data_IF_106136667552
#
_entry.id   IF_106136667552
#
_cell.length_a   1.000
_cell.length_b   1.000
_cell.length_c   1.000
_cell.angle_alpha   90.00
_cell.angle_beta   90.00
_cell.angle_gamma   90.00
#
_symmetry.space_group_name_H-M   'P 1'
#
loop_
_entity.id
_entity.type
_entity.pdbx_description
1 polymer ?
#
# COMPACT_ATOMS: atom_id res chain seq x y z
N UNK A 1 -9.66 24.16 23.31
CA UNK A 1 -8.32 23.27 23.49
C UNK A 1 -8.94 21.93 22.74
N UNK A 2 -9.83 21.57 22.73
CA UNK A 2 -10.49 20.24 22.37
C UNK A 2 -10.88 19.89 20.85
N UNK A 3 -11.46 21.33 20.14
CA UNK A 3 -12.22 20.92 19.01
C UNK A 3 -10.90 20.32 17.76
N UNK A 4 -9.92 20.57 18.01
CA UNK A 4 -8.87 19.65 16.77
C UNK A 4 -8.31 18.13 16.98
N UNK A 5 -9.00 17.77 18.34
CA UNK A 5 -8.94 16.38 18.07
C UNK A 5 -9.95 15.61 17.89
N UNK A 6 -11.12 16.37 18.01
CA UNK A 6 -12.44 15.83 17.51
C UNK A 6 -12.53 15.73 16.49
N UNK A 7 -12.45 17.11 16.21
CA UNK A 7 -12.38 17.13 14.11
C UNK A 7 -10.88 16.19 13.34
N UNK A 8 -10.42 15.37 14.23
CA UNK A 8 -9.06 14.30 13.64
C UNK A 8 -9.79 13.43 14.06
N UNK A 9 -10.36 12.39 14.92
CA UNK A 9 -11.28 11.63 14.49
C UNK A 9 -12.21 11.19 13.77
N UNK A 10 -13.45 12.35 13.69
CA UNK A 10 -14.38 12.56 12.57
C UNK A 10 -13.75 11.93 11.13
N UNK A 11 -12.53 12.86 10.68
CA UNK A 11 -11.65 12.40 9.59
C UNK A 11 -11.00 10.99 10.20
N UNK A 12 -10.61 10.14 10.51
CA UNK A 12 -10.17 8.96 11.20
C UNK A 12 -11.46 8.09 10.53
N UNK A 13 -12.60 8.58 11.28
CA UNK A 13 -13.70 7.57 11.21
C UNK A 13 -13.93 7.48 9.36
N UNK A 14 -13.85 8.77 9.22
CA UNK A 14 -14.55 9.21 7.75
C UNK A 14 -13.50 8.04 6.60
N UNK A 15 -11.89 7.80 7.10
CA UNK A 15 -10.98 7.33 6.29
C UNK A 15 -10.87 5.61 7.05
N UNK A 16 -11.39 4.98 7.55
CA UNK A 16 -11.65 3.49 8.04
C UNK A 16 -12.82 3.19 8.02
N UNK A 17 -13.45 2.12 7.02
CA UNK A 17 -14.90 1.73 7.31
C UNK A 17 -14.73 0.55 8.04
N UNK A 18 -13.86 -0.40 8.17
CA UNK A 18 -14.05 -1.34 8.67
C UNK A 18 -12.06 -1.66 8.76
N UNK A 19 -11.85 -2.10 10.29
CA UNK A 19 -10.46 -2.48 10.95
C UNK A 19 -10.63 -3.87 11.43
N UNK A 20 -9.90 -5.16 10.80
CA UNK A 20 -9.73 -6.49 11.45
C UNK A 20 -8.01 -6.96 11.24
N UNK A 21 -8.00 -6.27 13.31
CA UNK A 21 -6.56 -6.79 13.15
C UNK A 21 -5.80 -7.96 13.33
N UNK A 22 -6.92 -8.87 13.09
CA UNK A 22 -6.67 -10.36 13.47
C UNK A 22 -5.89 -10.80 12.21
N UNK A 23 -6.45 -10.18 11.06
CA UNK A 23 -5.82 -10.69 9.77
C UNK A 23 -5.15 -9.72 8.79
N UNK A 24 -4.64 -8.17 10.02
CA UNK A 24 -4.71 -7.39 8.85
C UNK A 24 -4.59 -6.70 7.89
N UNK A 25 -6.12 -6.82 7.84
CA UNK A 25 -7.12 -6.26 6.86
C UNK A 25 -7.95 -4.80 7.27
N UNK A 26 -7.93 -3.80 6.33
CA UNK A 26 -8.05 -2.54 6.79
C UNK A 26 -9.07 -2.11 5.36
N UNK A 27 -10.59 -1.99 5.84
CA UNK A 27 -11.13 -1.04 4.51
C UNK A 27 -11.19 0.47 4.97
N UNK A 28 -10.79 0.93 3.89
CA UNK A 28 -10.55 2.62 3.86
C UNK A 28 -11.11 3.21 2.94
N UNK A 29 -11.52 4.53 2.78
CA UNK A 29 -12.29 5.20 2.24
C UNK A 29 -11.16 6.30 1.08
N UNK A 30 -10.54 6.07 -0.17
CA UNK A 30 -10.17 6.65 -1.05
C UNK A 30 -10.92 7.80 -1.81
N UNK A 31 -9.90 8.34 -2.22
CA UNK A 31 -10.46 9.83 -2.91
C UNK A 31 -11.88 8.95 -4.23
N UNK A 32 -11.27 8.05 -4.26
CA UNK A 32 -11.68 7.75 -5.94
C UNK A 32 -12.55 6.04 -5.78
N UNK A 33 -12.41 5.52 -4.42
CA UNK A 33 -13.51 4.22 -4.09
C UNK A 33 -12.91 3.84 -2.87
N UNK A 34 -13.73 3.33 -2.18
CA UNK A 34 -12.94 2.34 -0.88
C UNK A 34 -11.72 1.48 -1.30
N UNK A 35 -11.21 0.61 -0.94
CA UNK A 35 -9.83 0.50 -0.90
C UNK A 35 -9.42 -0.95 0.25
N UNK A 36 -9.29 -1.91 -0.09
CA UNK A 36 -8.89 -3.23 0.36
C UNK A 36 -7.19 -3.03 1.13
N UNK A 37 -7.04 -2.43 2.40
CA UNK A 37 -5.50 -2.95 2.54
C UNK A 37 -5.04 -4.16 3.26
N UNK A 38 -4.49 -4.71 3.12
CA UNK A 38 -3.79 -6.45 2.77
C UNK A 38 -2.25 -6.16 3.37
N UNK A 39 -2.27 -5.55 4.87
CA UNK A 39 -0.84 -5.70 5.45
C UNK A 39 -0.09 -4.71 4.21
N UNK A 40 0.57 -5.12 3.66
CA UNK A 40 1.35 -4.00 2.51
C UNK A 40 1.14 -3.62 1.25
N UNK A 41 -0.31 -4.48 1.00
CA UNK A 41 -0.72 -4.84 -0.05
C UNK A 41 -1.76 -4.06 -0.03
N UNK A 42 -2.00 -3.10 -1.29
CA UNK A 42 -3.42 -2.08 -0.78
C UNK A 42 -3.63 -2.57 -2.46
N UNK A 43 -5.37 -3.01 -2.48
CA UNK A 43 -6.23 -3.87 -3.27
C UNK A 43 -7.71 -2.53 -3.47
N UNK A 44 -7.68 -2.77 -4.77
CA UNK A 44 -8.87 -1.87 -5.62
C UNK A 44 -10.05 -2.58 -5.46
N UNK A 45 -11.40 -2.45 -5.47
CA UNK A 45 -12.50 -3.39 -5.29
C UNK A 45 -12.23 -3.08 -6.71
N UNK A 46 -13.03 -4.61 -7.24
CA UNK A 46 -13.90 -4.64 -8.76
C UNK A 46 -14.55 -3.74 -9.19
N UNK A 47 -14.99 -3.01 -10.43
CA UNK A 47 -15.85 -2.18 -10.97
C UNK A 47 -16.90 -3.58 -10.49
N UNK A 48 -18.09 -2.63 -10.21
CA UNK A 48 -19.58 -3.53 -11.03
C UNK A 48 -19.96 -3.60 -12.13
N UNK A 49 -20.94 -4.32 -12.41
CA UNK A 49 -21.88 -4.91 -13.43
C UNK A 49 -21.81 -3.10 -14.32
N UNK A 50 -22.30 -2.46 -13.77
CA UNK A 50 -22.54 -0.86 -14.41
C UNK A 50 -21.65 0.03 -14.45
N UNK A 51 -19.99 -0.58 -14.16
CA UNK A 51 -18.85 -0.04 -14.49
C UNK A 51 -18.31 1.00 -13.31
N UNK A 52 -19.67 1.17 -11.79
CA UNK A 52 -18.99 2.29 -11.02
C UNK A 52 -18.62 1.18 -10.17
N UNK A 53 -17.81 2.37 -9.54
CA UNK A 53 -17.11 2.14 -8.25
C UNK A 53 -18.44 1.86 -6.82
N UNK A 54 -17.57 1.03 -6.14
CA UNK A 54 -18.35 0.78 -4.60
C UNK A 54 -18.24 2.32 -4.07
N UNK A 55 -19.64 2.70 -3.48
CA UNK A 55 -19.27 3.72 -2.35
C UNK A 55 -18.94 3.08 -0.91
N UNK A 56 -18.42 4.10 0.13
CA UNK A 56 -18.25 3.76 1.39
C UNK A 56 -19.24 2.86 2.08
N UNK A 57 -20.70 3.19 2.11
CA UNK A 57 -22.05 2.88 2.86
C UNK A 57 -21.86 1.10 2.06
N UNK A 58 -21.52 1.23 0.43
CA UNK A 58 -21.85 -0.46 0.49
C UNK A 58 -20.49 -1.21 0.66
N UNK A 59 -19.09 -0.25 0.84
CA UNK A 59 -17.97 -1.37 1.90
C UNK A 59 -18.10 -1.14 3.28
N UNK A 60 -19.12 -0.71 4.16
CA UNK A 60 -19.40 -0.42 5.19
C UNK A 60 -20.48 -2.35 5.43
N UNK A 61 -20.85 -2.03 4.24
CA UNK A 61 -22.31 -3.67 4.62
C UNK A 61 -20.66 -4.90 3.76
N UNK A 62 -19.86 -4.67 3.08
CA UNK A 62 -18.77 -5.94 3.07
C UNK A 62 -18.60 -6.76 4.40
N UNK A 63 -18.67 -7.81 4.05
CA UNK A 63 -18.28 -8.50 5.74
C UNK A 63 -16.86 -9.38 5.10
N UNK A 64 -15.95 -9.69 6.22
CA UNK A 64 -14.74 -9.74 6.35
C UNK A 64 -14.64 -11.28 5.42
N UNK A 65 -15.54 -12.17 5.02
CA UNK A 65 -15.32 -13.39 4.44
C UNK A 65 -15.69 -12.47 2.73
N UNK A 66 -16.35 -11.72 2.70
CA UNK A 66 -16.33 -11.08 0.96
C UNK A 66 -14.98 -10.21 0.75
N UNK A 67 -14.15 -9.43 1.81
CA UNK A 67 -13.20 -8.78 1.53
C UNK A 67 -11.76 -10.02 1.27
N UNK A 68 -11.67 -11.00 1.88
CA UNK A 68 -11.26 -12.28 1.73
C UNK A 68 -11.20 -12.51 0.31
N UNK A 69 -12.58 -13.08 -0.23
CA UNK A 69 -12.23 -13.27 -1.81
C UNK A 69 -11.74 -12.63 -2.54
N UNK A 70 -12.52 -10.88 -2.34
CA UNK A 70 -11.71 -10.04 -3.22
C UNK A 70 -9.85 -10.04 -3.11
N UNK A 71 -9.64 -10.30 -1.78
CA UNK A 71 -7.86 -10.37 -1.64
C UNK A 71 -7.29 -11.73 -2.43
N UNK A 72 -8.40 -12.73 -2.36
CA UNK A 72 -7.84 -13.93 -3.25
C UNK A 72 -7.76 -13.63 -4.80
N UNK A 73 -8.91 -13.35 -5.21
CA UNK A 73 -9.46 -13.34 -6.36
C UNK A 73 -8.03 -12.10 -6.97
N UNK A 74 -7.63 -10.95 -6.49
CA UNK A 74 -6.33 -10.45 -7.20
C UNK A 74 -4.54 -11.02 -6.90
N UNK A 75 -5.19 -11.82 -5.39
CA UNK A 75 -3.83 -11.99 -4.89
C UNK A 75 -4.11 -13.76 -4.62
N UNK A 76 -4.23 -14.54 -5.35
CA UNK A 76 -4.07 -16.15 -5.07
C UNK A 76 -3.11 -16.40 -4.18
N UNK A 77 -3.35 -17.15 -2.95
CA UNK A 77 -2.79 -17.50 -1.82
C UNK A 77 -2.35 -16.44 -0.50
N UNK A 78 -3.17 -15.22 -0.80
CA UNK A 78 -2.77 -14.18 0.46
C UNK A 78 -3.00 -14.73 2.01
N UNK A 79 -3.82 -15.64 2.03
CA UNK A 79 -4.17 -16.20 3.35
C UNK A 79 -3.45 -17.60 3.22
N UNK A 80 -2.78 -18.53 2.13
CA UNK A 80 -1.82 -19.54 2.24
C UNK A 80 -0.65 -18.89 3.60
N UNK A 81 -0.64 -19.13 4.48
CA UNK A 81 0.66 -19.35 5.92
C UNK A 81 1.92 -18.72 4.69
N UNK A 82 2.73 -17.48 4.82
CA UNK A 82 3.84 -17.17 4.20
C UNK A 82 4.67 -18.20 5.67
N UNK A 83 4.54 -19.66 5.04
CA UNK A 83 6.45 -20.17 5.45
C UNK A 83 7.21 -19.26 5.14
N UNK A 84 8.29 -18.67 6.02
CA UNK A 84 9.01 -17.73 5.57
C UNK A 84 10.15 -17.81 4.76
N UNK A 85 9.79 -17.47 3.89
CA UNK A 85 10.82 -17.42 2.34
C UNK A 85 10.80 -16.66 2.11
N UNK A 86 11.40 -15.74 1.72
CA UNK A 86 12.50 -14.65 1.10
C UNK A 86 13.15 -13.35 1.76
N UNK A 87 13.87 -13.71 2.89
CA UNK A 87 14.99 -12.88 3.35
C UNK A 87 16.06 -13.56 2.21
N UNK A 88 16.40 -12.83 1.04
CA UNK A 88 17.46 -12.94 0.14
C UNK A 88 17.86 -11.77 -0.55
N UNK A 89 18.49 -11.06 0.78
CA UNK A 89 19.84 -10.21 0.31
C UNK A 89 20.30 -11.02 -0.77
N UNK A 90 20.29 -9.91 -1.87
CA UNK A 90 21.66 -9.55 -2.51
C UNK A 90 21.62 -9.00 -4.15
N UNK A 91 22.44 -7.94 -4.26
CA UNK A 91 22.82 -7.66 -5.29
C UNK A 91 21.96 -6.11 -5.97
N UNK A 92 22.11 -5.48 -5.27
CA UNK A 92 22.10 -3.73 -6.52
C UNK A 92 23.35 -2.83 -5.80
N UNK A 93 24.26 -3.61 -5.54
CA UNK A 93 25.84 -2.75 -5.86
C UNK A 93 25.90 -1.88 -7.28
N UNK A 94 25.30 -0.60 -7.01
CA UNK A 94 25.50 0.26 -7.83
C UNK A 94 26.88 1.05 -7.61
N UNK A 95 27.97 0.79 -7.80
CA UNK A 95 29.03 1.50 -7.10
C UNK A 95 29.34 2.40 -8.16
N UNK A 96 29.47 3.27 -7.45
CA UNK A 96 29.83 4.98 -7.88
C UNK A 96 30.54 4.91 -9.54
N UNK A 97 30.30 5.14 -10.49
CA UNK A 97 30.82 6.00 -11.84
C UNK A 97 32.10 6.20 -11.39
N UNK A 98 33.13 5.60 -11.62
CA UNK A 98 34.72 5.80 -11.83
C UNK A 98 34.29 7.31 -12.73
N UNK A 99 35.21 8.12 -11.74
CA UNK A 99 35.57 9.31 -12.30
C UNK A 99 36.73 9.61 -13.20
N UNK A 100 36.28 9.74 -15.12
CA UNK A 100 37.10 9.72 -15.94
C UNK A 100 37.88 10.96 -15.91
N UNK A 101 39.43 10.83 -15.64
CA UNK A 101 40.19 11.36 -15.58
C UNK A 101 40.27 13.06 -16.52
N UNK A 102 39.66 14.29 -15.82
CA UNK A 102 40.37 15.59 -16.78
C UNK A 102 41.50 15.55 -16.08
N UNK A 103 42.91 15.24 -17.06
CA UNK A 103 44.47 15.78 -16.89
C UNK A 103 44.31 16.95 -16.68
N UNK A 104 44.69 17.42 -14.82
CA UNK A 104 45.04 18.70 -14.84
C UNK A 104 46.71 19.23 -15.46
N UNK A 105 46.32 20.09 -16.66
CA UNK A 105 47.93 20.31 -17.55
C UNK A 105 48.68 21.20 -16.71
N UNK A 106 49.59 20.51 -15.75
CA UNK A 106 50.55 20.96 -14.71
C UNK A 106 51.85 21.39 -15.80
N UNK A 107 51.93 23.02 -15.75
CA UNK A 107 52.91 23.39 -16.65
C UNK A 107 54.74 22.64 -15.67
N UNK A 108 56.00 22.48 -16.86
CA UNK A 108 56.70 23.13 -15.92
C UNK A 108 57.69 24.09 -16.98
N UNK A 109 58.10 24.56 -16.35
CA UNK A 109 59.83 25.42 -16.32
C UNK A 109 59.81 25.82 -17.63
N UNK A 110 60.05 27.46 -17.83
CA UNK A 110 61.13 28.05 -17.91
C UNK A 110 61.19 29.13 -16.63
#
# INVERSE_FOLDING_TARGET
MNELIEAKVKKEENRYIHRWTEENITVENDRWAPVIKFGKKKIYLPKKKDETRYTAEEAAAFTLEQVKEFIEAQIPGAFAKKTKAAAKKTATKKAPAKKKAVKKKAAKKK
#
